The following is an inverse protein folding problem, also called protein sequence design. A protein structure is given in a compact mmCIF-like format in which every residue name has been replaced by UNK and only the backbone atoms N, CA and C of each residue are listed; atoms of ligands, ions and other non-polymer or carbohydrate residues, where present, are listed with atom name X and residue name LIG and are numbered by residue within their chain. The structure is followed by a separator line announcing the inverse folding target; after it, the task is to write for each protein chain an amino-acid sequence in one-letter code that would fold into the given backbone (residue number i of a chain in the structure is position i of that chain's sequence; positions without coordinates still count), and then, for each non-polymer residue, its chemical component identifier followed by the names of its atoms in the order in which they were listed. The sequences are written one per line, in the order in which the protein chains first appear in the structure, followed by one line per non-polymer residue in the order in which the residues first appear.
data_IF_824242030476
#
_entry.id   IF_824242030476
#
_cell.length_a   1.000
_cell.length_b   1.000
_cell.length_c   1.000
_cell.angle_alpha   90.00
_cell.angle_beta   90.00
_cell.angle_gamma   90.00
#
_symmetry.space_group_name_H-M   'P 1'
#
loop_
_entity.id
_entity.type
_entity.pdbx_description
1 polymer ?
#
# COMPACT_ATOMS: atom_id res chain seq x y z
N UNK A 1 -32.66 -74.98 -15.83
CA UNK A 1 -32.21 -74.08 -16.51
C UNK A 1 -32.24 -72.87 -15.72
N UNK A 2 -31.52 -72.15 -14.68
CA UNK A 2 -31.81 -70.88 -13.89
C UNK A 2 -30.71 -70.02 -14.24
N UNK A 3 -30.63 -68.94 -15.02
CA UNK A 3 -29.78 -68.20 -15.02
C UNK A 3 -29.72 -66.87 -13.73
N UNK A 4 -28.75 -66.86 -13.33
CA UNK A 4 -28.50 -65.85 -12.39
C UNK A 4 -27.90 -64.65 -12.91
N UNK A 5 -29.06 -63.41 -12.76
CA UNK A 5 -28.11 -62.21 -13.30
C UNK A 5 -27.07 -61.46 -12.20
N UNK A 6 -25.82 -61.44 -12.32
CA UNK A 6 -24.39 -60.63 -11.94
C UNK A 6 -24.76 -58.95 -11.86
N UNK A 7 -24.88 -58.72 -10.41
CA UNK A 7 -24.96 -56.94 -10.19
C UNK A 7 -23.44 -56.54 -10.72
N UNK A 8 -23.34 -55.52 -11.32
CA UNK A 8 -22.26 -54.83 -11.45
C UNK A 8 -22.34 -53.41 -10.80
N UNK A 9 -21.84 -54.07 -9.42
CA UNK A 9 -20.96 -52.80 -8.37
C UNK A 9 -19.99 -51.37 -9.35
N UNK A 10 -20.41 -50.64 -9.86
CA UNK A 10 -19.52 -49.75 -10.26
C UNK A 10 -19.10 -48.60 -9.06
N UNK A 11 -18.41 -49.23 -8.92
CA UNK A 11 -17.24 -48.10 -7.50
C UNK A 11 -16.63 -46.90 -8.12
N UNK A 12 -17.87 -45.64 -8.04
CA UNK A 12 -17.25 -44.67 -8.14
C UNK A 12 -16.35 -43.97 -7.25
N UNK A 13 -15.36 -43.87 -8.02
CA UNK A 13 -13.67 -43.29 -7.08
C UNK A 13 -14.08 -41.26 -7.26
N UNK A 14 -14.59 -41.09 -5.74
CA UNK A 14 -14.13 -39.29 -6.04
C UNK A 14 -13.08 -39.26 -5.86
N UNK A 15 -12.41 -38.53 -6.58
CA UNK A 15 -11.08 -38.24 -6.37
C UNK A 15 -11.57 -36.47 -5.96
N UNK A 16 -10.91 -36.19 -4.41
CA UNK A 16 -11.15 -35.02 -3.66
C UNK A 16 -10.17 -34.46 -4.13
N UNK A 17 -9.70 -33.13 -5.15
CA UNK A 17 -8.97 -32.40 -5.23
C UNK A 17 -8.81 -31.35 -4.20
N UNK A 18 -8.07 -31.78 -3.52
CA UNK A 18 -7.57 -30.82 -1.86
C UNK A 18 -6.83 -29.95 -3.25
N UNK A 19 -7.72 -28.84 -3.38
CA UNK A 19 -6.72 -27.69 -3.87
C UNK A 19 -5.97 -27.20 -2.70
N UNK A 20 -4.36 -27.56 -2.69
CA UNK A 20 -3.42 -26.70 -2.09
C UNK A 20 -3.75 -25.17 -2.31
N UNK A 21 -4.56 -24.19 -2.12
CA UNK A 21 -4.46 -22.99 -2.03
C UNK A 21 -2.48 -22.68 -1.94
N UNK A 22 -1.97 -22.42 -2.64
CA UNK A 22 -0.76 -22.04 -3.03
C UNK A 22 -0.96 -20.64 -1.91
N UNK A 23 -0.22 -20.58 -0.74
CA UNK A 23 -0.05 -19.00 -0.27
C UNK A 23 0.75 -18.41 -0.80
N UNK A 24 0.29 -17.04 -1.79
CA UNK A 24 1.13 -16.06 -2.46
C UNK A 24 2.17 -15.58 -1.29
N UNK A 25 3.14 -16.31 -0.85
CA UNK A 25 4.02 -15.45 0.26
C UNK A 25 4.56 -13.77 -0.88
N UNK A 26 4.57 -12.88 -0.54
CA UNK A 26 4.81 -12.06 -1.08
C UNK A 26 6.26 -12.19 -1.39
N UNK A 27 6.69 -11.27 -2.57
CA UNK A 27 8.29 -11.28 -2.63
C UNK A 27 8.76 -10.15 -1.59
N UNK A 28 9.47 -10.94 -0.59
CA UNK A 28 10.32 -9.67 0.40
C UNK A 28 11.12 -8.86 0.14
N UNK A 29 11.85 -8.78 -1.10
CA UNK A 29 12.92 -8.12 -2.07
C UNK A 29 12.76 -6.91 -3.08
N UNK A 30 10.89 -6.98 -3.53
CA UNK A 30 10.25 -6.10 -4.49
C UNK A 30 9.30 -5.68 -3.92
N UNK A 31 9.05 -4.36 -4.14
CA UNK A 31 7.81 -3.65 -3.40
C UNK A 31 6.80 -3.89 -4.99
N UNK A 32 7.12 -4.06 -6.16
CA UNK A 32 5.66 -4.31 -7.11
C UNK A 32 5.07 -4.89 -6.30
N UNK A 33 3.64 -5.39 -7.38
CA UNK A 33 2.50 -5.22 -7.01
C UNK A 33 2.45 -6.69 -7.59
N UNK A 34 1.68 -7.47 -6.69
CA UNK A 34 1.09 -9.26 -6.62
C UNK A 34 0.04 -9.12 -8.33
N UNK A 35 0.23 -10.44 -8.71
CA UNK A 35 -0.69 -10.25 -9.99
C UNK A 35 -2.21 -10.13 -9.48
N UNK A 36 -2.45 -10.70 -8.57
CA UNK A 36 -4.09 -10.60 -8.12
C UNK A 36 -4.49 -8.71 -7.55
N UNK A 37 -5.47 -8.24 -8.38
CA UNK A 37 -6.20 -7.08 -7.85
C UNK A 37 -7.54 -7.60 -7.47
N UNK A 38 -7.83 -6.75 -6.22
CA UNK A 38 -8.95 -7.08 -5.37
C UNK A 38 -9.94 -5.94 -5.04
N UNK A 39 -10.57 -5.53 -6.18
CA UNK A 39 -11.75 -4.22 -6.00
C UNK A 39 -12.64 -4.77 -5.02
N UNK A 40 -13.03 -3.84 -3.94
CA UNK A 40 -13.95 -3.87 -2.82
C UNK A 40 -15.25 -3.21 -3.13
N UNK A 41 -15.50 -2.61 -4.36
CA UNK A 41 -16.51 -2.16 -5.12
C UNK A 41 -16.69 -1.88 -6.50
N UNK A 42 -17.49 -1.71 -7.18
CA UNK A 42 -17.71 -1.27 -8.44
C UNK A 42 -16.78 -0.03 -8.88
N UNK A 43 -16.40 -0.24 -9.78
CA UNK A 43 -15.17 1.18 -9.81
C UNK A 43 -16.29 2.26 -10.75
N UNK A 44 -16.34 3.36 -10.20
CA UNK A 44 -17.06 4.79 -10.94
C UNK A 44 -15.67 5.57 -11.74
N UNK A 45 -16.12 5.39 -13.16
CA UNK A 45 -15.68 5.88 -13.73
C UNK A 45 -15.72 7.66 -13.61
N UNK A 46 -14.56 8.53 -14.28
CA UNK A 46 -14.63 9.72 -13.94
C UNK A 46 -13.61 10.30 -15.32
N UNK A 47 -13.49 11.15 -16.08
CA UNK A 47 -13.01 11.61 -17.28
C UNK A 47 -11.35 12.87 -16.47
N UNK A 48 -12.00 13.29 -14.97
CA UNK A 48 -10.74 14.12 -15.10
C UNK A 48 -10.06 13.59 -13.04
N UNK A 49 -9.40 13.88 -12.43
CA UNK A 49 -8.98 14.03 -11.19
C UNK A 49 -10.18 14.61 -10.16
N UNK A 50 -10.90 16.38 -10.78
CA UNK A 50 -11.70 16.52 -10.54
C UNK A 50 -12.90 16.17 -10.62
N UNK A 51 -13.77 15.79 -12.03
CA UNK A 51 -14.78 15.05 -11.82
C UNK A 51 -14.72 13.80 -11.04
N UNK A 52 -13.51 12.93 -10.60
CA UNK A 52 -13.66 11.65 -9.61
C UNK A 52 -13.97 12.69 -8.32
N UNK A 53 -13.48 13.42 -7.83
CA UNK A 53 -13.75 14.07 -6.55
C UNK A 53 -15.35 14.76 -6.41
N UNK A 54 -15.99 14.79 -7.59
CA UNK A 54 -17.18 14.93 -7.30
C UNK A 54 -18.23 13.96 -7.63
N UNK A 55 -17.91 12.39 -7.56
CA UNK A 55 -18.39 11.32 -7.83
C UNK A 55 -18.10 10.36 -6.84
N UNK A 56 -16.74 10.66 -5.91
CA UNK A 56 -16.54 9.67 -5.18
C UNK A 56 -16.76 10.13 -4.10
N UNK A 57 -16.93 9.26 -3.07
CA UNK A 57 -17.76 9.73 -1.69
C UNK A 57 -16.77 8.55 -0.24
N UNK A 58 -15.93 7.54 -0.91
CA UNK A 58 -15.55 6.56 0.37
C UNK A 58 -14.42 6.82 -0.56
N UNK A 59 -13.31 5.88 0.57
CA UNK A 59 -12.24 5.23 0.61
C UNK A 59 -12.40 4.24 -0.25
N UNK A 60 -13.26 3.40 -0.42
CA UNK A 60 -13.83 2.37 -1.24
C UNK A 60 -13.86 2.65 -2.87
N UNK A 61 -14.12 3.95 -2.96
CA UNK A 61 -13.99 4.47 -4.05
C UNK A 61 -12.85 4.53 -5.04
N UNK A 62 -12.01 5.33 -4.23
CA UNK A 62 -10.57 5.63 -4.15
C UNK A 62 -9.83 3.90 -4.40
N UNK A 63 -10.22 3.36 -3.73
CA UNK A 63 -9.48 1.75 -3.87
C UNK A 63 -9.99 1.16 -5.40
N UNK A 64 -11.49 1.10 -5.57
CA UNK A 64 -11.49 1.11 -6.72
C UNK A 64 -10.75 0.88 -7.81
N UNK A 65 -10.75 2.29 -8.18
CA UNK A 65 -10.11 3.32 -8.62
C UNK A 65 -8.28 2.86 -9.08
N UNK A 66 -8.11 2.24 -7.99
CA UNK A 66 -6.85 2.06 -7.41
C UNK A 66 -6.72 0.88 -7.94
N UNK A 67 -7.39 -0.60 -7.80
CA UNK A 67 -7.47 -1.62 -7.95
C UNK A 67 -7.98 -1.76 -10.18
N UNK A 68 -8.48 -0.71 -10.87
CA UNK A 68 -8.54 -1.09 -12.02
C UNK A 68 -7.66 -0.27 -12.98
N UNK A 69 -6.80 0.79 -12.47
CA UNK A 69 -5.72 1.93 -13.11
C UNK A 69 -4.37 1.66 -12.44
N UNK A 70 -4.06 1.35 -11.30
CA UNK A 70 -2.90 1.54 -10.84
C UNK A 70 -1.50 0.68 -11.40
N UNK A 71 -0.93 1.57 -11.70
CA UNK A 71 0.81 0.26 -12.54
C UNK A 71 1.81 0.50 -11.32
N UNK A 72 2.43 -0.50 -10.98
CA UNK A 72 3.82 -0.12 -9.93
C UNK A 72 4.95 0.58 -10.94
N UNK A 73 5.41 1.19 -10.75
CA UNK A 73 6.87 2.09 -11.41
C UNK A 73 7.89 1.62 -10.82
N UNK A 74 8.54 0.56 -11.15
CA UNK A 74 9.91 -0.28 -10.48
C UNK A 74 11.33 0.68 -10.54
N UNK A 75 11.13 1.59 -11.86
CA UNK A 75 12.44 2.22 -12.53
C UNK A 75 12.21 3.99 -11.62
N UNK A 76 10.90 4.66 -11.22
CA UNK A 76 10.81 4.99 -10.27
C UNK A 76 11.05 4.75 -8.83
N UNK A 77 10.87 3.59 -8.57
CA UNK A 77 10.98 3.09 -6.68
C UNK A 77 12.83 3.24 -7.04
N UNK A 78 13.52 2.58 -7.91
CA UNK A 78 14.99 2.69 -7.23
C UNK A 78 15.48 4.41 -7.97
N UNK A 79 14.95 4.94 -8.53
CA UNK A 79 15.43 6.79 -8.50
C UNK A 79 15.01 6.85 -6.94
N UNK A 80 13.76 6.81 -6.29
CA UNK A 80 13.65 7.19 -5.23
C UNK A 80 14.05 6.52 -3.53
N UNK A 81 14.74 5.59 -4.28
CA UNK A 81 15.67 4.79 -3.23
C UNK A 81 16.72 5.25 -2.39
N UNK A 82 17.05 5.11 -1.26
CA UNK A 82 17.98 6.16 -0.34
C UNK A 82 19.19 6.48 -0.93
N UNK A 83 19.94 5.22 -1.81
CA UNK A 83 21.68 5.23 -2.33
C UNK A 83 21.22 6.22 -3.49
N UNK A 84 19.81 6.78 -4.17
CA UNK A 84 19.64 7.59 -5.45
C UNK A 84 19.68 9.41 -4.52
N UNK A 85 18.95 9.10 -4.06
CA UNK A 85 18.36 10.45 -2.87
C UNK A 85 19.59 11.13 -2.51
N UNK A 86 20.60 9.97 -1.99
CA UNK A 86 21.83 10.74 -1.58
C UNK A 86 22.65 11.73 -2.42
N UNK A 87 22.59 10.85 -3.79
CA UNK A 87 23.99 11.23 -5.13
C UNK A 87 22.97 12.13 -6.22
N UNK A 88 21.87 12.62 -5.47
CA UNK A 88 21.38 14.47 -6.15
C UNK A 88 20.12 14.50 -7.25
N UNK A 89 19.18 13.77 -7.17
CA UNK A 89 18.08 14.65 -7.57
C UNK A 89 16.75 14.67 -6.77
N UNK A 90 16.62 15.22 -6.32
CA UNK A 90 14.67 15.15 -6.25
C UNK A 90 13.79 15.19 -6.94
N UNK A 91 13.44 14.00 -6.95
CA UNK A 91 12.45 13.38 -7.83
C UNK A 91 11.31 13.73 -6.93
N UNK A 92 10.14 14.58 -7.76
CA UNK A 92 9.10 15.35 -6.81
C UNK A 92 8.22 13.79 -6.92
N UNK A 93 7.26 13.73 -5.85
CA UNK A 93 6.44 12.70 -5.36
C UNK A 93 4.94 13.61 -6.17
N UNK A 94 4.34 12.65 -7.08
CA UNK A 94 3.28 13.07 -8.07
C UNK A 94 2.00 13.85 -6.91
N UNK A 95 1.61 14.99 -7.44
CA UNK A 95 0.23 15.16 -6.84
C UNK A 95 -0.99 14.31 -7.57
N UNK A 96 -2.10 14.75 -6.56
CA UNK A 96 -3.00 13.56 -6.92
C UNK A 96 -3.54 13.86 -8.09
N UNK A 97 -3.51 14.67 -9.31
CA UNK A 97 -4.24 15.10 -10.19
C UNK A 97 -3.30 14.57 -11.13
N UNK A 98 -1.73 14.74 -11.24
CA UNK A 98 -0.89 14.39 -12.15
C UNK A 98 -0.77 12.52 -11.78
N UNK A 99 -1.11 11.96 -10.79
CA UNK A 99 -1.17 10.28 -10.32
C UNK A 99 -2.07 10.15 -11.14
N UNK A 100 -3.56 10.91 -10.75
CA UNK A 100 -4.68 9.85 -11.63
C UNK A 100 -4.55 9.80 -13.25
N UNK A 101 -3.67 11.09 -13.54
CA UNK A 101 -3.13 11.21 -15.23
C UNK A 101 -2.45 10.10 -15.50
N UNK A 102 -1.58 9.81 -14.78
CA UNK A 102 -0.66 9.06 -15.05
C UNK A 102 -0.53 7.44 -14.94
N UNK A 103 -1.76 7.43 -13.64
CA UNK A 103 -1.67 5.93 -13.02
C UNK A 103 -0.61 5.06 -12.75
N UNK A 104 0.75 5.41 -13.37
CA UNK A 104 1.86 4.94 -12.86
C UNK A 104 2.45 5.57 -11.22
N UNK A 105 2.78 4.61 -10.84
CA UNK A 105 4.01 5.57 -9.31
C UNK A 105 4.54 4.53 -8.67
N UNK A 106 4.84 5.14 -6.98
CA UNK A 106 5.48 4.50 -6.37
C UNK A 106 4.46 3.85 -5.22
N UNK A 107 4.82 3.38 -4.02
CA UNK A 107 3.59 3.54 -2.69
C UNK A 107 3.47 4.83 -1.87
N UNK A 108 4.91 5.93 -2.11
CA UNK A 108 4.57 7.27 -1.60
C UNK A 108 3.55 7.95 -2.42
N UNK A 109 4.17 7.84 -3.89
CA UNK A 109 2.67 9.03 -5.10
C UNK A 109 1.39 8.17 -4.69
N UNK A 110 1.35 6.59 -4.73
CA UNK A 110 0.10 6.04 -4.56
C UNK A 110 -0.63 6.32 -3.24
N UNK A 111 0.21 6.72 -2.04
CA UNK A 111 -0.46 6.93 -0.77
C UNK A 111 -0.93 8.07 -0.90
N UNK A 112 -0.10 8.92 -1.34
CA UNK A 112 -0.25 10.65 -1.44
C UNK A 112 -1.73 11.06 -2.28
N UNK A 113 -1.70 9.86 -3.10
CA UNK A 113 -2.94 10.04 -3.93
C UNK A 113 -4.55 9.81 -3.27
N UNK A 114 -4.54 8.67 -2.03
CA UNK A 114 -5.28 8.23 -1.30
C UNK A 114 -5.42 8.68 -0.20
N UNK A 115 -4.05 9.78 0.39
CA UNK A 115 -4.99 10.94 1.97
C UNK A 115 -5.05 12.00 0.95
N UNK A 116 -4.62 12.64 0.56
CA UNK A 116 -5.04 14.19 -0.40
C UNK A 116 -6.74 14.09 -0.82
N UNK A 117 -6.82 12.74 -1.25
CA UNK A 117 -8.14 12.68 -2.12
C UNK A 117 -9.08 12.33 -1.26
N UNK A 118 -8.75 11.56 0.32
CA UNK A 118 -9.86 11.34 1.41
C UNK A 118 -10.16 12.08 1.91
N UNK A 119 -8.93 13.25 2.20
CA UNK A 119 -9.11 14.06 2.49
C UNK A 119 -10.31 15.12 2.19
N UNK A 120 -10.52 15.22 1.13
CA UNK A 120 -11.45 15.85 0.07
C UNK A 120 -12.71 15.37 0.38
N UNK A 121 -12.49 14.11 -0.19
CA UNK A 121 -14.23 13.85 0.12
C UNK A 121 -14.37 13.16 1.05
N UNK A 122 -13.80 12.67 2.21
CA UNK A 122 -14.13 11.66 3.63
C UNK A 122 -13.37 12.73 4.79
N UNK A 123 -13.20 13.87 5.03
CA UNK A 123 -12.25 14.58 6.00
C UNK A 123 -12.96 14.04 7.51
N UNK A 124 -13.62 13.60 8.07
CA UNK A 124 -14.45 12.81 9.46
C UNK A 124 -13.80 11.38 9.09
N UNK A 125 -13.23 10.67 8.44
CA UNK A 125 -11.99 9.47 8.35
C UNK A 125 -10.43 9.63 9.25
N UNK A 126 -10.05 10.86 8.75
CA UNK A 126 -9.28 11.53 9.67
C UNK A 126 -7.88 10.77 8.89
N UNK A 127 -7.95 10.54 7.14
CA UNK A 127 -6.90 9.77 6.71
C UNK A 127 -5.14 10.95 6.54
N UNK A 128 -4.59 9.72 7.15
CA UNK A 128 -2.96 9.59 7.66
C UNK A 128 -2.18 8.42 6.90
N UNK A 129 -1.05 9.61 6.67
CA UNK A 129 0.12 8.35 6.01
C UNK A 129 0.34 7.52 7.05
N UNK A 130 0.42 6.18 6.20
CA UNK A 130 1.70 5.10 7.73
C UNK A 130 2.20 4.84 6.76
N UNK A 131 4.01 5.41 7.14
CA UNK A 131 5.16 5.44 6.78
C UNK A 131 5.69 4.10 7.66
N UNK A 132 6.02 3.02 6.91
CA UNK A 132 6.60 1.61 7.42
C UNK A 132 7.99 1.88 7.18
N UNK A 133 8.52 1.32 7.85
CA UNK A 133 10.78 0.97 8.05
C UNK A 133 10.55 -0.56 7.84
N UNK A 134 11.02 -1.58 7.02
CA UNK A 134 11.13 -2.37 7.10
C UNK A 134 12.91 -2.70 6.96
N UNK A 135 13.57 -3.87 7.23
CA UNK A 135 14.86 -4.60 7.33
C UNK A 135 15.30 -4.03 6.25
N UNK A 136 16.34 -3.60 5.29
CA UNK A 136 16.69 -2.83 4.32
C UNK A 136 16.92 -3.80 3.25
N UNK A 137 16.29 -4.15 1.76
CA UNK A 137 16.84 -4.69 1.08
C UNK A 137 17.24 -3.89 0.14
N UNK A 138 18.65 -4.57 -0.65
CA UNK A 138 19.37 -4.52 -1.94
C UNK A 138 18.78 -4.58 -3.31
N UNK A 139 18.22 -3.80 -4.01
CA UNK A 139 17.95 -4.48 -5.48
C UNK A 139 18.34 -3.42 -6.26
N UNK A 140 19.46 -4.09 -7.28
CA UNK A 140 20.38 -3.62 -8.28
C UNK A 140 21.27 -2.44 -7.97
N UNK A 141 21.60 -2.53 -6.69
CA UNK A 141 22.95 -1.61 -5.74
C UNK A 141 22.03 -0.30 -5.22
N UNK A 142 20.50 -0.36 -5.34
CA UNK A 142 19.64 0.38 -4.39
C UNK A 142 19.00 -0.01 -2.75
N UNK A 143 19.31 0.73 -1.98
CA UNK A 143 18.36 0.33 -0.88
C UNK A 143 17.06 0.61 -0.80
N UNK A 144 16.25 -0.48 -0.71
CA UNK A 144 15.02 0.11 -0.37
C UNK A 144 14.38 -0.83 0.94
N UNK A 145 13.85 0.03 1.91
CA UNK A 145 13.37 0.18 3.34
C UNK A 145 12.22 0.73 3.01
N UNK A 146 11.93 1.85 2.65
CA UNK A 146 10.43 2.56 2.96
C UNK A 146 9.22 1.79 2.37
N UNK A 147 8.03 1.66 2.53
CA UNK A 147 6.56 1.84 2.43
C UNK A 147 5.60 2.50 2.94
N UNK A 148 4.84 3.17 2.06
CA UNK A 148 3.80 3.74 2.58
C UNK A 148 2.00 3.19 2.31
N UNK A 149 1.19 3.55 2.75
CA UNK A 149 -0.10 3.21 2.81
C UNK A 149 -0.98 4.38 3.81
N UNK A 150 -2.25 4.00 3.08
CA UNK A 150 -3.16 5.09 3.47
C UNK A 150 -3.53 4.39 5.17
N UNK A 151 -3.97 4.96 6.31
CA UNK A 151 -4.64 4.59 7.33
C UNK A 151 -5.77 5.74 7.03
N UNK A 152 -6.78 5.53 7.95
CA UNK A 152 -8.04 5.73 8.37
C UNK A 152 -8.99 5.23 9.15
N UNK A 153 -10.02 6.58 9.89
CA UNK A 153 -11.10 5.48 10.77
C UNK A 153 -12.23 5.81 10.08
N UNK A 154 -12.80 4.70 10.16
CA UNK A 154 -14.57 4.34 10.18
C UNK A 154 -14.88 3.54 11.59
N UNK A 155 -16.25 4.00 11.68
CA UNK A 155 -16.90 3.54 13.45
C UNK A 155 -15.92 2.77 14.17
N UNK A 156 -14.76 3.97 14.61
CA UNK A 156 -13.98 3.50 16.03
C UNK A 156 -12.83 2.69 15.72
N UNK A 157 -12.98 2.21 14.46
CA UNK A 157 -11.95 1.23 13.84
C UNK A 157 -10.69 1.74 12.74
N UNK A 158 -9.66 1.07 12.63
CA UNK A 158 -8.81 1.71 11.88
C UNK A 158 -8.78 0.81 10.47
N UNK A 159 -8.89 0.97 9.34
CA UNK A 159 -8.24 1.03 8.21
C UNK A 159 -6.93 1.42 6.91
N UNK A 160 -6.71 0.30 6.53
CA UNK A 160 -5.66 0.52 5.45
C UNK A 160 -5.94 0.21 4.20
N UNK A 161 -5.71 1.16 3.27
CA UNK A 161 -5.69 1.03 1.65
C UNK A 161 -4.33 1.73 0.62
N UNK A 162 -4.57 1.39 -0.22
CA UNK A 162 -3.58 1.98 -0.98
C UNK A 162 -1.90 1.46 -1.38
N UNK A 163 -1.88 0.42 -1.17
CA UNK A 163 -0.72 -0.74 -0.94
C UNK A 163 -0.15 -1.61 -2.11
N UNK A 164 0.53 -0.45 -2.60
CA UNK A 164 1.15 -1.03 -4.03
C UNK A 164 0.92 -2.54 -3.83
N UNK A 165 1.35 -3.09 -2.99
CA UNK A 165 1.96 -4.36 -2.79
C UNK A 165 0.56 -5.34 -3.31
N UNK A 166 -0.63 -4.63 -2.89
CA UNK A 166 -2.33 -5.27 -2.85
C UNK A 166 -2.67 -4.59 -3.47
N UNK A 167 -2.65 -3.97 -4.85
CA UNK A 167 -4.16 -2.44 -5.27
C UNK A 167 -5.08 -3.39 -5.60
N UNK A 168 -6.36 -2.56 -4.50
CA UNK A 168 -7.32 -2.50 -4.65
C UNK A 168 -7.47 -3.21 -3.53
N UNK A 169 -6.57 -4.08 -2.83
CA UNK A 169 -7.15 -4.61 -1.06
C UNK A 169 -7.32 -3.47 0.13
N UNK A 170 -8.47 -3.59 0.79
CA UNK A 170 -8.87 -2.81 1.81
C UNK A 170 -8.45 -3.75 2.51
N UNK A 171 -7.82 -3.56 3.79
CA UNK A 171 -7.37 -4.17 4.85
C UNK A 171 -8.72 -4.12 5.52
N UNK A 172 -8.83 -5.34 6.62
CA UNK A 172 -10.06 -5.42 7.53
C UNK A 172 -9.76 -4.50 8.66
N UNK A 173 -11.19 -3.56 9.31
CA UNK A 173 -10.77 -3.15 10.35
C UNK A 173 -9.97 -3.77 11.81
N UNK A 174 -9.03 -2.63 11.91
CA UNK A 174 -7.77 -3.03 13.28
C UNK A 174 -8.65 -2.29 14.69
N UNK A 175 -8.09 -2.76 15.64
CA UNK A 175 -8.59 -1.94 17.06
C UNK A 175 -7.54 -0.73 16.54
N UNK A 176 -6.27 -0.83 16.56
CA UNK A 176 -4.93 0.06 16.28
C UNK A 176 -4.13 -0.22 15.03
N UNK A 177 -3.40 0.44 15.14
CA UNK A 177 -2.26 0.58 13.73
C UNK A 177 -1.11 -0.35 14.04
N UNK A 178 -0.58 -1.14 15.67
CA UNK A 178 0.02 -2.40 16.15
C UNK A 178 -0.65 -3.74 15.07
N UNK A 179 -1.79 -4.06 15.64
CA UNK A 179 -2.55 -4.91 15.69
C UNK A 179 -2.28 -5.22 13.52
N UNK A 180 -2.70 -4.11 12.70
CA UNK A 180 -2.09 -4.00 11.17
C UNK A 180 -1.35 -4.10 11.15
N UNK A 181 -0.23 -3.66 11.87
CA UNK A 181 1.41 -3.83 11.78
C UNK A 181 2.23 -5.20 11.90
N UNK A 182 1.71 -5.77 13.01
CA UNK A 182 1.89 -7.46 12.76
C UNK A 182 1.29 -8.17 12.04
N UNK A 183 -0.09 -8.02 11.62
CA UNK A 183 -0.17 -8.80 10.67
C UNK A 183 0.33 -8.55 9.22
N UNK A 184 0.79 -7.26 8.82
CA UNK A 184 1.14 -7.02 8.02
C UNK A 184 2.78 -7.35 7.70
N UNK A 185 3.51 -7.46 8.73
CA UNK A 185 4.92 -7.95 8.83
C UNK A 185 4.75 -9.45 8.40
N UNK A 186 3.94 -9.87 8.87
CA UNK A 186 3.79 -11.63 8.74
C UNK A 186 3.39 -11.61 6.34
N UNK A 187 2.47 -11.16 6.67
CA UNK A 187 1.94 -11.45 5.32
C UNK A 187 3.36 -10.98 4.51
N UNK A 188 4.55 -10.05 4.90
CA UNK A 188 4.85 -9.37 3.99
C UNK A 188 6.65 -9.87 3.90
N UNK A 189 6.59 -10.98 5.07
CA UNK A 189 7.33 -12.21 5.12
C UNK A 189 8.89 -11.07 5.36
N UNK A 190 8.84 -9.85 5.99
CA UNK A 190 9.74 -9.09 6.25
C UNK A 190 9.49 -8.59 7.50
N UNK A 191 10.45 -8.20 8.57
CA UNK A 191 10.77 -7.50 10.20
C UNK A 191 10.31 -5.91 9.32
N UNK A 192 9.66 -5.30 10.25
CA UNK A 192 9.50 -3.98 10.51
C UNK A 192 10.04 -3.78 11.47
N UNK A 193 10.69 -2.71 11.71
CA UNK A 193 12.07 -2.01 12.35
C UNK A 193 11.24 -0.92 13.28
N UNK A 194 9.91 0.05 11.99
CA UNK A 194 9.49 1.22 12.56
C UNK A 194 8.35 1.94 11.83
N UNK A 195 7.31 1.99 12.38
CA UNK A 195 6.14 2.86 11.53
C UNK A 195 5.83 4.18 12.31
N UNK A 196 5.29 4.79 11.91
CA UNK A 196 4.27 6.55 12.10
C UNK A 196 3.70 6.72 11.65
N UNK A 197 2.18 6.97 12.13
CA UNK A 197 1.07 7.48 11.31
C UNK A 197 1.62 9.55 11.28
N UNK A 198 1.35 9.80 9.81
CA UNK A 198 2.58 11.18 10.19
C UNK A 198 1.03 11.90 8.69
N UNK A 199 1.17 13.26 9.18
CA UNK A 199 0.11 14.40 8.20
C UNK A 199 0.39 14.62 7.09
N UNK A 200 2.09 14.53 6.98
CA UNK A 200 2.33 14.49 5.52
C UNK A 200 3.30 13.58 5.34
N UNK A 201 3.85 13.18 4.02
CA UNK A 201 4.92 12.71 2.99
C UNK A 201 6.16 13.41 3.20
N UNK A 202 6.16 14.82 3.47
CA UNK A 202 7.24 15.31 3.51
C UNK A 202 7.90 15.47 5.24
N UNK A 203 9.55 14.67 4.92
CA UNK A 203 9.76 15.03 6.43
C UNK A 203 10.03 16.48 6.53
N UNK A 204 9.75 17.09 8.04
CA UNK A 204 10.34 18.51 8.30
C UNK A 204 11.55 18.39 8.35
N UNK A 205 12.36 19.07 8.19
CA UNK A 205 13.72 19.24 8.43
C UNK A 205 13.55 19.60 9.83
N UNK A 206 14.62 18.66 10.45
CA UNK A 206 14.94 19.41 12.13
C UNK A 206 15.26 20.78 11.65
N UNK A 207 14.95 21.75 12.06
CA UNK A 207 15.41 23.49 12.51
C UNK A 207 16.91 22.58 13.53
N UNK A 208 17.91 22.98 12.89
CA UNK A 208 19.03 22.77 13.71
C UNK A 208 18.69 24.07 14.46
N UNK A 209 18.55 24.12 16.06
CA UNK A 209 18.43 25.07 17.00
C UNK A 209 19.21 26.06 16.86
N UNK A 210 19.53 27.18 17.03
CA UNK A 210 20.27 28.22 16.46
C UNK A 210 21.36 28.14 17.65
N UNK A 211 22.92 27.69 17.40
CA UNK A 211 24.10 27.85 18.24
C UNK A 211 23.58 28.69 19.15
N UNK A 212 23.85 28.64 20.57
CA UNK A 212 24.09 29.63 21.54
C UNK A 212 25.29 30.02 21.46
N UNK A 213 25.19 30.78 21.13
CA UNK A 213 26.86 31.92 21.33
C UNK A 213 26.94 31.84 22.52
N UNK A 214 28.70 31.33 22.90
CA UNK A 214 28.57 31.21 24.62
C UNK A 214 29.66 32.93 24.25
N UNK A 215 29.14 33.65 25.00
CA UNK A 215 29.23 34.80 25.62
C UNK A 215 30.84 34.72 26.06
N UNK A 216 31.82 35.43 25.33
CA UNK A 216 32.71 35.39 25.40
C UNK A 216 33.32 36.63 26.59
N UNK A 217 34.53 35.44 27.45
CA UNK A 217 34.93 36.15 28.98
C UNK A 217 35.63 37.07 28.01
N UNK A 218 35.76 38.30 28.11
CA UNK A 218 36.43 39.73 28.33
C UNK A 218 37.05 39.71 29.60
N UNK A 219 38.32 39.24 29.53
CA UNK A 219 39.32 39.95 31.16
C UNK A 219 40.35 40.88 30.79
#
# INVERSE_FOLDING_TARGET
MNATPGVLVLTALLFLANGVGSLHVADPSSDAPESARTPSVPFKAAGSYEDALQVWETPDDINAWIAANFEYDMQRALRLSETQKAKDERMSIYAPAEFFDTKTGVCVDLSRFGVETLKRIDPPSEPKYLMIEFDPVQIGGNTLRLHWLVSFKRGGRVFFFADSKRPGHMASPYNDVQAFIDDYAHYRGRRIIAFKELESYQRKRRTEAPKSEVPGNQQ
#
